data_IF_720581734314
#
_entry.id   IF_720581734314
#
_cell.length_a   1.000
_cell.length_b   1.000
_cell.length_c   1.000
_cell.angle_alpha   90.00
_cell.angle_beta   90.00
_cell.angle_gamma   90.00
#
_symmetry.space_group_name_H-M   'P 1'
#
loop_
_entity.id
_entity.type
_entity.pdbx_description
1 polymer ?
#
# COMPACT_ATOMS: atom_id res chain seq x y z
N UNK A 1 11.73 -0.89 3.04
CA UNK A 1 11.71 -0.15 4.59
C UNK A 1 11.03 0.30 5.10
N UNK A 2 10.09 -0.09 6.26
CA UNK A 2 8.93 0.54 7.20
C UNK A 2 8.89 1.90 7.00
N UNK A 3 7.64 2.76 6.78
CA UNK A 3 7.46 4.30 6.96
C UNK A 3 8.53 4.50 8.55
N UNK A 4 7.97 3.74 9.47
CA UNK A 4 8.43 3.72 11.18
C UNK A 4 10.03 4.00 10.76
N UNK A 5 10.73 3.27 10.25
CA UNK A 5 12.25 2.84 10.39
C UNK A 5 12.80 3.91 9.11
N UNK A 6 12.20 4.72 8.60
CA UNK A 6 12.53 5.78 7.80
C UNK A 6 12.21 6.86 8.49
N UNK A 7 11.61 7.11 8.91
CA UNK A 7 10.97 8.27 9.89
C UNK A 7 11.92 8.58 10.83
N UNK A 8 12.74 7.28 11.36
CA UNK A 8 13.79 7.42 12.82
C UNK A 8 15.10 8.04 11.79
N UNK A 9 15.58 7.64 10.64
CA UNK A 9 16.43 7.72 10.22
C UNK A 9 16.32 9.23 9.45
N UNK A 10 14.82 10.29 9.27
CA UNK A 10 14.50 11.00 8.67
C UNK A 10 14.41 12.15 9.53
N UNK A 11 14.37 11.82 11.39
CA UNK A 11 13.88 13.25 12.22
C UNK A 11 15.49 13.42 12.32
N UNK A 12 16.91 12.71 12.13
CA UNK A 12 17.87 13.00 12.26
C UNK A 12 19.07 14.13 11.64
N UNK A 13 18.25 14.67 10.50
CA UNK A 13 19.16 15.85 10.06
C UNK A 13 18.53 16.92 9.27
N UNK A 14 18.41 18.58 9.84
CA UNK A 14 18.29 19.26 9.70
C UNK A 14 18.67 19.99 8.27
N UNK A 15 19.66 19.73 7.88
CA UNK A 15 20.21 19.62 6.54
C UNK A 15 19.62 19.19 5.51
N UNK A 16 18.69 18.30 5.73
CA UNK A 16 18.00 17.90 4.35
C UNK A 16 16.27 18.14 4.23
N UNK A 17 15.93 18.79 5.51
CA UNK A 17 14.76 19.51 5.57
C UNK A 17 15.42 21.41 5.27
N UNK A 18 16.44 21.64 5.55
CA UNK A 18 16.89 22.69 4.84
C UNK A 18 17.23 22.73 3.34
N UNK A 19 17.57 21.79 3.10
CA UNK A 19 18.11 21.54 1.34
C UNK A 19 16.29 20.97 0.51
N UNK A 20 15.99 20.51 1.11
CA UNK A 20 14.03 20.78 0.55
C UNK A 20 13.46 21.94 0.43
N UNK A 21 13.90 22.58 1.59
CA UNK A 21 13.00 23.55 1.93
C UNK A 21 13.84 24.74 0.51
N UNK A 22 15.35 24.92 0.61
CA UNK A 22 15.95 25.64 -0.45
C UNK A 22 15.66 24.99 -1.76
N UNK A 23 15.31 23.83 -1.94
CA UNK A 23 15.05 23.58 -3.62
C UNK A 23 13.35 24.02 -3.82
N UNK A 24 12.43 24.31 -3.03
CA UNK A 24 11.24 24.81 -3.05
C UNK A 24 10.71 26.24 -3.14
N UNK A 25 12.14 26.74 -2.69
CA UNK A 25 11.90 28.37 -2.31
C UNK A 25 12.33 29.40 -2.93
N UNK A 26 13.78 28.64 -3.48
CA UNK A 26 14.16 29.58 -4.95
C UNK A 26 14.05 28.82 -5.75
N UNK A 27 13.16 28.71 -6.96
CA UNK A 27 13.13 29.90 -7.42
C UNK A 27 11.45 29.33 -7.97
N UNK A 28 10.73 31.04 -7.81
CA UNK A 28 9.19 31.12 -9.00
C UNK A 28 9.42 30.97 -9.99
N UNK A 29 10.69 31.43 -10.44
CA UNK A 29 11.16 32.17 -12.12
C UNK A 29 11.93 30.60 -12.10
N UNK A 30 12.36 29.55 -11.42
CA UNK A 30 12.87 28.45 -12.56
C UNK A 30 12.18 27.54 -13.35
N UNK A 31 13.02 27.23 -14.34
CA UNK A 31 11.95 26.53 -15.29
C UNK A 31 12.39 25.02 -15.20
N UNK A 32 13.55 24.93 -14.17
CA UNK A 32 13.59 22.93 -13.60
C UNK A 32 12.73 22.71 -12.78
N UNK A 33 11.25 22.09 -12.84
CA UNK A 33 10.98 21.25 -12.39
C UNK A 33 11.92 20.52 -11.63
N UNK A 34 10.98 19.79 -10.09
CA UNK A 34 11.34 18.70 -8.90
C UNK A 34 11.42 17.79 -9.60
N UNK A 35 10.41 17.00 -10.47
CA UNK A 35 10.42 15.98 -10.92
C UNK A 35 11.89 16.24 -11.68
N UNK A 36 12.41 16.81 -13.20
CA UNK A 36 13.27 17.19 -14.08
C UNK A 36 14.82 17.06 -13.24
N UNK A 37 14.77 18.00 -12.12
CA UNK A 37 15.52 18.29 -11.62
C UNK A 37 16.15 16.62 -11.00
N UNK A 38 15.30 16.17 -10.16
CA UNK A 38 15.84 14.83 -9.30
C UNK A 38 15.86 13.72 -10.43
N UNK A 39 15.42 13.64 -11.67
CA UNK A 39 16.21 12.71 -12.74
C UNK A 39 17.18 12.81 -13.53
N UNK A 40 17.04 14.41 -13.39
CA UNK A 40 18.89 14.61 -14.68
C UNK A 40 19.90 14.40 -13.30
N UNK A 41 19.89 14.49 -11.93
CA UNK A 41 20.71 14.56 -10.97
C UNK A 41 21.18 13.25 -10.88
N UNK A 42 19.98 12.22 -11.03
CA UNK A 42 20.37 10.52 -11.01
C UNK A 42 21.19 10.30 -11.92
N UNK A 43 20.34 10.22 -13.77
CA UNK A 43 21.00 10.32 -14.66
C UNK A 43 22.54 10.69 -14.67
N UNK A 44 22.63 11.86 -14.41
CA UNK A 44 24.38 12.29 -14.29
C UNK A 44 24.87 11.25 -13.59
N UNK A 45 24.54 11.00 -12.31
CA UNK A 45 25.18 9.83 -11.31
C UNK A 45 25.50 8.32 -11.89
N UNK A 46 24.47 8.17 -13.10
CA UNK A 46 24.75 6.70 -13.65
C UNK A 46 25.85 7.14 -14.84
N UNK A 47 25.83 8.25 -15.30
CA UNK A 47 26.86 8.28 -16.20
C UNK A 47 28.15 8.39 -15.68
N UNK A 48 28.77 8.86 -14.81
CA UNK A 48 29.84 9.32 -14.25
C UNK A 48 30.61 8.72 -13.20
N UNK A 49 30.04 7.31 -12.87
CA UNK A 49 30.40 6.22 -11.93
C UNK A 49 31.46 6.40 -10.41
N UNK A 50 31.94 7.89 -10.71
CA UNK A 50 32.80 8.26 -9.41
C UNK A 50 32.72 9.50 -8.70
N UNK A 51 30.85 9.86 -8.76
CA UNK A 51 30.45 10.51 -8.21
C UNK A 51 28.71 10.39 -8.21
N UNK A 52 28.11 9.34 -7.93
CA UNK A 52 26.63 8.81 -7.81
C UNK A 52 26.40 10.01 -6.91
N UNK A 53 25.56 10.23 -6.62
CA UNK A 53 24.40 10.77 -5.52
C UNK A 53 23.76 9.56 -4.86
N UNK A 54 24.11 9.67 -3.74
CA UNK A 54 23.24 8.94 -2.84
C UNK A 54 21.79 9.30 -3.37
N UNK A 55 21.24 8.16 -3.57
CA UNK A 55 19.95 7.82 -4.31
C UNK A 55 19.06 7.93 -3.03
N UNK A 56 19.22 7.42 -1.57
CA UNK A 56 18.53 7.58 -0.46
C UNK A 56 18.56 8.60 -0.20
N UNK A 57 20.22 9.81 -0.20
CA UNK A 57 19.05 11.14 -0.11
C UNK A 57 18.57 12.11 -1.26
N UNK A 58 18.26 11.80 -2.43
CA UNK A 58 17.61 12.03 -3.48
C UNK A 58 16.32 12.09 -3.34
N UNK A 59 16.02 10.36 -3.20
CA UNK A 59 14.64 9.99 -2.49
C UNK A 59 13.91 10.73 -1.31
N UNK A 60 15.04 10.79 -0.56
CA UNK A 60 14.40 12.01 0.74
C UNK A 60 14.00 13.30 0.41
N UNK A 61 14.90 14.05 -0.71
CA UNK A 61 14.45 15.29 -0.88
C UNK A 61 13.63 15.54 -1.75
N UNK A 62 13.56 14.57 -2.59
CA UNK A 62 12.25 13.97 -3.50
C UNK A 62 10.57 14.24 -2.72
N UNK A 63 10.56 13.34 -1.50
CA UNK A 63 9.68 12.54 -0.74
C UNK A 63 9.24 14.05 -0.07
N UNK A 64 10.33 14.68 0.93
CA UNK A 64 9.75 16.20 1.79
C UNK A 64 9.21 17.05 0.64
N UNK A 65 9.96 17.63 -0.57
CA UNK A 65 9.59 17.95 -1.41
C UNK A 65 7.69 18.24 -1.61
N UNK A 66 7.72 16.71 -1.87
CA UNK A 66 6.15 16.24 -2.53
C UNK A 66 5.27 16.77 -1.35
N UNK A 67 5.34 16.20 -0.14
CA UNK A 67 5.33 16.24 1.15
C UNK A 67 4.89 17.97 1.54
N UNK A 68 5.78 19.00 1.45
CA UNK A 68 5.71 20.51 0.95
C UNK A 68 4.81 21.25 0.32
N UNK A 69 4.86 20.53 -0.93
CA UNK A 69 3.87 21.05 -1.77
C UNK A 69 2.41 21.09 -1.51
N UNK A 70 2.13 19.73 -0.67
CA UNK A 70 0.73 18.75 -0.56
C UNK A 70 0.39 20.01 0.90
N UNK A 71 0.89 20.40 1.54
CA UNK A 71 1.12 21.09 2.74
C UNK A 71 0.59 22.41 2.79
N UNK A 72 1.17 22.79 1.20
CA UNK A 72 1.29 24.54 0.90
C UNK A 72 -0.28 24.03 -0.23
N UNK A 73 -0.72 23.05 -0.11
CA UNK A 73 -1.94 23.36 -0.74
C UNK A 73 -1.45 23.19 -2.43
N UNK A 74 -0.12 23.56 -3.08
CA UNK A 74 0.19 23.95 -4.34
C UNK A 74 0.46 22.41 -5.29
N UNK A 75 0.26 21.53 -4.76
CA UNK A 75 0.09 20.50 -5.57
C UNK A 75 -0.64 20.10 -6.55
N UNK A 76 -1.71 20.98 -6.56
CA UNK A 76 -2.67 21.10 -7.48
C UNK A 76 -1.98 21.30 -8.99
N UNK A 77 -0.96 22.25 -8.70
CA UNK A 77 -0.14 23.21 -10.00
C UNK A 77 0.61 22.14 -10.33
N UNK A 78 1.27 21.15 -9.60
CA UNK A 78 2.76 20.66 -10.13
C UNK A 78 2.30 19.19 -10.66
N UNK A 79 1.13 18.62 -9.44
CA UNK A 79 0.71 17.33 -10.33
C UNK A 79 0.38 16.78 -11.72
N UNK A 80 -0.01 18.30 -12.91
CA UNK A 80 0.05 17.99 -14.24
C UNK A 80 2.11 17.37 -15.08
N UNK A 81 2.87 18.31 -14.04
CA UNK A 81 3.90 18.14 -14.92
C UNK A 81 4.74 17.04 -14.12
N UNK A 82 4.11 16.76 -12.82
CA UNK A 82 5.12 15.56 -12.27
C UNK A 82 4.86 14.26 -13.03
N UNK A 83 3.48 14.20 -13.35
CA UNK A 83 2.90 12.61 -14.00
C UNK A 83 4.00 12.50 -15.43
N UNK A 84 3.40 14.24 -15.95
CA UNK A 84 4.01 14.12 -17.67
C UNK A 84 5.58 13.69 -17.29
N UNK A 85 6.78 14.40 -16.59
CA UNK A 85 7.93 13.61 -16.23
C UNK A 85 8.19 12.20 -15.83
N UNK A 86 7.43 11.92 -14.64
CA UNK A 86 7.77 10.20 -14.46
C UNK A 86 7.27 9.68 -15.60
N UNK A 87 6.02 9.75 -16.30
CA UNK A 87 6.00 9.33 -17.62
C UNK A 87 6.69 8.75 -18.59
N UNK A 88 7.87 10.26 -19.09
CA UNK A 88 8.53 10.15 -19.64
C UNK A 88 10.07 9.13 -19.32
N UNK A 89 10.05 9.19 -17.92
CA UNK A 89 11.29 9.31 -17.84
C UNK A 89 10.86 7.39 -17.71
N UNK A 90 10.30 6.83 -16.63
CA UNK A 90 9.63 5.23 -17.15
C UNK A 90 10.06 4.77 -18.48
N UNK A 91 9.09 5.77 -19.50
CA UNK A 91 9.45 5.35 -21.27
C UNK A 91 10.86 5.07 -21.51
N UNK A 92 11.44 6.26 -21.29
CA UNK A 92 12.73 5.83 -21.57
C UNK A 92 13.74 5.20 -20.83
N UNK A 93 13.60 4.99 -19.53
CA UNK A 93 14.14 3.71 -18.67
C UNK A 93 14.15 2.19 -19.66
N UNK A 94 12.65 1.84 -20.02
CA UNK A 94 12.12 0.97 -20.64
C UNK A 94 12.63 0.69 -21.74
N UNK A 95 12.58 2.26 -22.77
CA UNK A 95 13.58 2.09 -23.90
C UNK A 95 15.06 1.23 -24.02
N UNK A 96 15.76 2.35 -22.68
CA UNK A 96 16.96 1.59 -22.63
C UNK A 96 17.30 0.21 -21.77
N UNK A 97 16.66 0.08 -21.69
CA UNK A 97 16.44 -1.63 -20.68
C UNK A 97 17.20 -1.53 -18.98
N UNK A 98 17.09 0.18 -19.05
CA UNK A 98 17.76 0.55 -17.88
C UNK A 98 16.73 -0.11 -16.16
N UNK A 99 17.01 -1.34 -15.88
CA UNK A 99 16.29 -1.71 -14.73
C UNK A 99 16.09 -1.00 -13.42
N UNK A 100 17.47 -0.76 -13.43
CA UNK A 100 18.21 0.20 -12.42
C UNK A 100 16.96 1.21 -12.26
N UNK A 101 16.95 2.31 -12.87
CA UNK A 101 16.48 3.57 -13.50
C UNK A 101 15.00 3.03 -13.18
N UNK A 102 14.45 2.39 -13.71
CA UNK A 102 13.08 2.27 -13.57
C UNK A 102 12.73 1.79 -12.17
N UNK A 103 13.25 1.13 -11.26
CA UNK A 103 12.86 0.66 -9.91
C UNK A 103 12.57 2.22 -8.99
N UNK A 104 13.73 3.11 -9.19
CA UNK A 104 13.87 4.39 -8.95
C UNK A 104 12.82 5.52 -9.23
N UNK A 105 12.11 5.56 -10.66
CA UNK A 105 11.06 6.36 -11.36
C UNK A 105 9.70 5.62 -10.24
N UNK A 106 9.41 4.63 -10.48
CA UNK A 106 8.50 3.94 -9.76
C UNK A 106 8.55 4.10 -8.63
N UNK A 107 9.85 4.63 -7.76
CA UNK A 107 9.59 4.65 -6.25
C UNK A 107 9.25 6.48 -6.16
N UNK A 108 9.56 7.29 -7.17
CA UNK A 108 9.59 8.51 -7.28
C UNK A 108 7.61 8.88 -6.95
N UNK A 109 7.66 7.83 -8.55
CA UNK A 109 5.84 8.21 -8.27
C UNK A 109 5.35 7.83 -7.00
N UNK A 110 5.67 6.62 -6.44
CA UNK A 110 4.64 6.38 -5.06
C UNK A 110 4.97 7.34 -4.22
N UNK A 111 6.26 8.18 -3.72
CA UNK A 111 6.22 9.50 -3.02
C UNK A 111 5.16 10.27 -3.68
N UNK A 112 5.44 10.50 -4.48
CA UNK A 112 4.52 11.83 -5.19
C UNK A 112 2.78 11.77 -4.84
N UNK A 113 2.85 10.59 -5.22
CA UNK A 113 1.15 9.94 -5.36
C UNK A 113 0.67 9.98 -3.57
N UNK A 114 1.99 9.50 -2.98
CA UNK A 114 1.10 9.48 -1.58
C UNK A 114 0.54 10.79 -1.02
N UNK A 115 1.22 11.86 -1.36
CA UNK A 115 0.75 12.76 -0.71
C UNK A 115 0.37 13.91 -1.58
N UNK A 116 -0.29 13.66 -2.86
CA UNK A 116 -0.84 14.21 -3.79
C UNK A 116 -2.41 14.03 -3.84
N UNK A 117 -2.61 12.89 -3.87
CA UNK A 117 -4.04 11.78 -4.06
C UNK A 117 -5.18 12.53 -3.63
N UNK A 118 -4.77 13.36 -2.68
CA UNK A 118 -6.15 13.95 -1.82
C UNK A 118 -6.90 15.49 -2.85
N UNK A 119 -5.97 16.08 -3.60
CA UNK A 119 -6.12 17.17 -3.95
C UNK A 119 -6.80 17.10 -4.98
N UNK A 120 -6.45 15.96 -5.65
CA UNK A 120 -6.73 15.70 -7.43
C UNK A 120 -7.75 14.51 -7.62
N UNK A 121 -7.90 13.73 -6.66
CA UNK A 121 -8.56 12.75 -6.45
C UNK A 121 -7.82 11.34 -7.64
N UNK A 122 -6.76 11.37 -8.15
CA UNK A 122 -5.87 10.69 -8.75
C UNK A 122 -5.15 10.19 -7.90
N UNK A 123 -4.74 8.64 -7.76
CA UNK A 123 -3.45 8.48 -6.69
C UNK A 123 -2.67 7.03 -7.58
N UNK A 124 -1.53 7.03 -6.96
CA UNK A 124 -0.79 5.90 -7.99
C UNK A 124 -1.29 4.70 -8.48
N UNK A 125 -2.48 4.30 -7.64
CA UNK A 125 -3.10 2.57 -8.66
C UNK A 125 -3.91 3.22 -10.13
N UNK A 126 -4.42 4.88 -10.27
CA UNK A 126 -4.92 5.56 -11.17
C UNK A 126 -3.77 5.76 -12.25
N UNK A 127 -2.43 6.52 -12.24
CA UNK A 127 -1.59 6.39 -12.52
C UNK A 127 -0.84 5.11 -13.01
N UNK A 128 -0.28 3.91 -12.44
CA UNK A 128 -0.01 2.89 -13.27
C UNK A 128 -0.91 1.83 -14.07
N UNK A 129 -2.26 2.30 -13.72
CA UNK A 129 -2.87 1.30 -14.76
C UNK A 129 -3.34 2.41 -16.14
N UNK A 130 -3.23 3.86 -16.12
CA UNK A 130 -3.22 4.66 -17.07
C UNK A 130 -1.86 4.90 -17.76
N UNK A 131 -0.59 4.52 -17.30
CA UNK A 131 0.19 4.33 -17.46
C UNK A 131 1.15 3.24 -18.39
N UNK A 132 0.51 1.62 -18.03
CA UNK A 132 1.34 0.77 -18.33
C UNK A 132 0.00 0.14 -18.65
N UNK A 133 -1.27 0.17 -18.37
CA UNK A 133 -1.76 -0.66 -18.56
C UNK A 133 -3.31 -0.27 -19.34
N UNK A 134 -3.77 0.22 -19.39
CA UNK A 134 -4.62 1.13 -20.46
C UNK A 134 -4.77 1.01 -22.15
N UNK A 135 -4.98 0.78 -22.96
CA UNK A 135 -4.64 0.46 -24.09
C UNK A 135 -4.25 1.49 -25.13
N UNK A 136 -5.65 2.50 -24.55
CA UNK A 136 -5.40 4.38 -24.87
C UNK A 136 -4.06 5.47 -24.51
N UNK A 137 -3.22 4.53 -23.52
CA UNK A 137 -2.57 5.29 -22.47
C UNK A 137 -0.95 5.23 -22.67
N UNK A 138 -1.14 3.84 -22.22
CA UNK A 138 0.09 2.93 -22.15
C UNK A 138 1.31 3.27 -22.82
N UNK A 139 2.82 2.99 -22.25
CA UNK A 139 3.72 3.50 -22.91
C UNK A 139 4.46 2.45 -23.28
N UNK A 140 3.95 1.12 -22.88
CA UNK A 140 4.42 -0.18 -23.33
C UNK A 140 4.12 -0.56 -24.40
N UNK A 141 5.20 -1.19 -25.38
CA UNK A 141 5.50 -2.01 -26.65
C UNK A 141 5.57 -3.57 -25.96
N UNK A 142 5.40 -4.40 -26.86
CA UNK A 142 5.56 -5.67 -26.72
C UNK A 142 7.20 -6.09 -25.50
N UNK A 143 7.93 -5.31 -26.29
CA UNK A 143 9.61 -5.70 -25.74
C UNK A 143 9.78 -4.62 -24.37
N UNK A 144 9.38 -3.34 -24.30
CA UNK A 144 8.92 -2.50 -22.86
C UNK A 144 8.23 -3.49 -21.69
N UNK A 145 6.92 -4.05 -22.53
CA UNK A 145 6.28 -5.20 -21.47
C UNK A 145 7.11 -6.39 -20.45
N UNK A 146 8.36 -7.05 -21.33
CA UNK A 146 9.01 -7.50 -20.71
C UNK A 146 9.73 -7.53 -19.96
N UNK A 147 10.69 -6.40 -20.54
CA UNK A 147 11.44 -5.98 -19.18
C UNK A 147 10.89 -4.98 -17.92
N UNK A 148 9.17 -3.99 -18.60
CA UNK A 148 8.42 -4.27 -17.79
C UNK A 148 8.37 -5.13 -16.66
N UNK A 149 8.13 -6.37 -16.54
CA UNK A 149 7.52 -7.28 -15.65
C UNK A 149 8.94 -7.90 -14.86
N UNK A 150 9.95 -8.15 -15.83
CA UNK A 150 10.72 -8.42 -15.10
C UNK A 150 11.80 -7.58 -14.25
N UNK A 151 11.38 -6.23 -14.22
CA UNK A 151 11.84 -5.54 -12.82
C UNK A 151 10.66 -5.58 -11.81
N UNK A 152 9.38 -5.67 -11.89
CA UNK A 152 8.21 -5.87 -11.33
C UNK A 152 8.36 -7.25 -10.74
N UNK A 153 8.90 -8.54 -11.13
CA UNK A 153 9.28 -9.35 -10.20
C UNK A 153 10.57 -8.86 -9.53
N UNK A 154 11.79 -8.41 -9.77
CA UNK A 154 12.60 -8.10 -9.14
C UNK A 154 12.15 -7.60 -7.56
N UNK A 155 11.32 -6.07 -8.14
CA UNK A 155 10.94 -5.37 -6.82
C UNK A 155 10.00 -5.97 -6.11
N UNK A 156 9.18 -6.81 -6.14
CA UNK A 156 8.28 -7.70 -6.36
C UNK A 156 8.78 -8.35 -3.68
N UNK A 157 9.72 -8.85 -3.76
CA UNK A 157 10.23 -9.16 -2.76
C UNK A 157 10.79 -7.83 -1.70
N UNK A 158 10.47 -6.32 -2.31
CA UNK A 158 11.03 -5.44 -1.16
C UNK A 158 9.80 -4.29 -1.02
N UNK A 159 9.08 -4.73 -1.77
CA UNK A 159 7.46 -4.20 -2.00
C UNK A 159 6.95 -4.01 -1.11
N UNK A 160 6.25 -2.79 -0.51
CA UNK A 160 5.14 -2.46 -0.14
C UNK A 160 3.99 -3.54 -0.16
N UNK A 161 2.87 -4.06 0.01
CA UNK A 161 1.80 -5.02 0.45
C UNK A 161 1.24 -4.00 -0.58
N UNK A 162 0.63 -3.16 -0.13
CA UNK A 162 -0.30 -2.20 -0.99
C UNK A 162 -0.45 -2.31 -2.30
N UNK A 163 1.38 -1.98 -2.77
CA UNK A 163 1.64 -1.68 -4.12
C UNK A 163 1.36 -3.01 -4.38
N UNK A 164 1.84 -4.10 -4.24
CA UNK A 164 1.94 -5.31 -4.52
C UNK A 164 0.77 -5.85 -5.14
N UNK A 165 -0.50 -5.19 -4.33
CA UNK A 165 -1.91 -5.38 -4.69
C UNK A 165 -2.14 -4.55 -5.53
N UNK A 166 -1.86 -3.51 -5.62
CA UNK A 166 -2.18 -2.01 -7.05
C UNK A 166 -1.94 -3.02 -8.32
N UNK A 167 -0.24 -4.28 -8.02
CA UNK A 167 0.39 -4.17 -9.29
C UNK A 167 -0.39 -5.38 -9.53
N UNK A 168 -0.53 -6.15 -8.40
CA UNK A 168 -1.38 -7.34 -8.71
C UNK A 168 -2.76 -7.29 -9.76
N UNK A 169 -3.73 -5.90 -9.12
CA UNK A 169 -4.33 -6.00 -9.45
C UNK A 169 -4.90 -5.46 -10.93
N UNK A 170 -3.56 -4.63 -11.44
CA UNK A 170 -4.00 -4.14 -12.32
C UNK A 170 -3.54 -4.73 -13.60
N UNK A 171 -2.34 -5.89 -12.97
CA UNK A 171 -1.97 -6.75 -13.97
C UNK A 171 -3.36 -8.04 -14.24
N UNK A 172 -4.09 -8.05 -13.08
CA UNK A 172 -4.75 -9.34 -13.02
C UNK A 172 -5.50 -10.32 -14.64
N UNK A 173 -5.98 -9.31 -14.91
CA UNK A 173 -6.42 -9.34 -16.62
C UNK A 173 -5.73 -9.16 -17.13
N UNK A 174 -4.12 -8.71 -17.49
CA UNK A 174 -3.52 -7.89 -18.49
C UNK A 174 -3.17 -9.05 -19.45
N UNK A 175 -3.91 -9.20 -20.44
CA UNK A 175 -3.49 -10.01 -21.80
C UNK A 175 -2.36 -10.08 -22.80
N UNK A 176 -2.17 -8.73 -22.70
CA UNK A 176 -1.29 -7.80 -23.49
C UNK A 176 0.47 -7.95 -23.16
N UNK A 177 0.44 -7.90 -22.33
CA UNK A 177 2.16 -7.83 -22.15
C UNK A 177 2.10 -9.39 -21.22
N UNK A 178 3.48 -9.50 -22.14
CA UNK A 178 4.19 -10.94 -21.59
C UNK A 178 4.34 -11.26 -20.08
N UNK A 179 4.10 -12.28 -19.57
CA UNK A 179 4.42 -13.20 -18.48
C UNK A 179 3.69 -12.35 -17.57
N UNK A 180 2.86 -11.31 -17.36
CA UNK A 180 1.33 -10.65 -16.47
C UNK A 180 1.12 -11.81 -15.42
N UNK A 181 0.75 -12.93 -16.05
CA UNK A 181 0.21 -13.88 -15.09
C UNK A 181 0.85 -14.74 -14.29
N UNK A 182 2.14 -14.65 -14.95
CA UNK A 182 3.45 -15.29 -13.89
C UNK A 182 3.83 -14.59 -12.75
N UNK A 183 3.98 -12.91 -12.99
CA UNK A 183 3.96 -11.59 -12.37
C UNK A 183 2.87 -12.63 -11.07
N UNK A 184 1.58 -11.94 -11.54
CA UNK A 184 0.27 -11.83 -11.02
C UNK A 184 0.43 -12.98 -9.93
N UNK A 185 1.08 -14.72 -10.28
CA UNK A 185 1.11 -15.13 -9.32
C UNK A 185 2.17 -15.38 -8.23
N UNK A 186 3.34 -15.12 -8.81
CA UNK A 186 4.09 -14.61 -7.98
C UNK A 186 4.02 -13.58 -6.91
N UNK A 187 3.29 -12.38 -7.15
CA UNK A 187 2.65 -11.28 -6.31
C UNK A 187 1.39 -12.04 -4.70
N UNK A 188 0.74 -12.77 -5.75
CA UNK A 188 -0.35 -13.63 -4.85
C UNK A 188 0.52 -14.50 -3.69
N UNK A 189 1.29 -15.57 -3.96
CA UNK A 189 2.17 -16.19 -2.94
C UNK A 189 2.63 -14.74 -1.79
N UNK A 190 3.36 -13.58 -2.61
CA UNK A 190 3.72 -12.73 -1.77
C UNK A 190 2.92 -12.57 -0.49
N UNK A 191 1.72 -12.04 -1.35
CA UNK A 191 0.19 -11.27 -0.15
C UNK A 191 0.04 -12.18 0.53
N UNK A 192 -0.34 -13.70 0.22
CA UNK A 192 -0.39 -14.74 1.12
C UNK A 192 0.71 -14.80 2.14
N UNK A 193 1.95 -14.79 2.03
CA UNK A 193 3.27 -14.55 3.15
C UNK A 193 3.17 -13.59 3.78
N UNK A 194 2.57 -12.42 3.28
CA UNK A 194 2.74 -11.33 4.03
C UNK A 194 0.86 -11.23 4.96
N UNK A 195 0.40 -12.08 4.82
CA UNK A 195 -0.96 -12.07 5.21
C UNK A 195 -2.00 -11.29 5.07
N UNK A 196 -2.03 -10.28 3.70
CA UNK A 196 -3.27 -9.68 3.61
C UNK A 196 -3.51 -10.45 2.42
N UNK A 197 -4.37 -9.13 1.53
CA UNK A 197 -5.59 -9.91 0.97
C UNK A 197 -4.53 -10.01 -0.83
N UNK A 198 -5.25 -11.18 -0.87
CA UNK A 198 -4.25 -11.61 -2.23
C UNK A 198 -5.62 -11.92 -3.26
N UNK A 199 -6.84 -11.27 -3.25
CA UNK A 199 -8.25 -11.62 -4.10
C UNK A 199 -7.82 -10.62 -5.48
N UNK A 200 -7.26 -9.63 -5.31
CA UNK A 200 -7.47 -8.56 -6.09
C UNK A 200 -8.97 -7.84 -6.24
N UNK A 201 -9.93 -8.01 -5.38
CA UNK A 201 -11.43 -7.45 -5.95
C UNK A 201 -11.07 -5.83 -5.64
N UNK A 202 -10.36 -5.19 -4.85
CA UNK A 202 -10.25 -3.79 -4.89
C UNK A 202 -9.32 -3.48 -4.96
N UNK A 203 -8.37 -1.65 -5.01
CA UNK A 203 -7.15 -1.38 -4.58
C UNK A 203 -7.25 -1.15 -3.56
N UNK A 204 -6.20 -0.69 -2.56
CA UNK A 204 -6.32 -0.12 -1.22
C UNK A 204 -6.51 0.88 -1.15
N UNK A 205 -7.26 1.54 -0.47
CA UNK A 205 -7.47 3.16 -0.39
C UNK A 205 -6.47 4.11 -0.36
N UNK A 206 -4.96 3.50 0.40
CA UNK A 206 -3.88 4.30 0.84
C UNK A 206 -2.86 3.09 0.27
N UNK A 207 -1.53 3.79 0.04
CA UNK A 207 -0.55 2.94 -0.06
C UNK A 207 0.51 2.62 1.36
N UNK A 208 -0.32 3.24 2.55
CA UNK A 208 0.28 2.84 4.02
C UNK A 208 -1.01 1.72 4.75
N UNK A 209 -1.99 1.31 3.88
CA UNK A 209 -3.00 0.80 4.62
C UNK A 209 -3.37 -0.57 4.01
N UNK A 210 -2.35 -1.75 3.69
CA UNK A 210 -2.97 -2.63 2.94
C UNK A 210 -4.15 -3.37 2.98
N UNK A 211 -4.85 -3.51 2.16
CA UNK A 211 -6.61 -4.62 2.20
C UNK A 211 -5.99 -6.05 2.96
N UNK A 212 -6.75 -5.51 4.21
CA UNK A 212 -6.08 -7.13 5.23
C UNK A 212 -6.94 -8.46 4.69
N UNK A 213 -6.00 -9.42 4.73
CA UNK A 213 -7.13 -10.50 4.68
C UNK A 213 -7.89 -11.16 4.83
N UNK A 214 -9.27 -11.94 4.73
CA UNK A 214 -10.64 -11.75 5.46
C UNK A 214 -10.00 -12.64 6.99
N UNK A 215 -9.23 -13.35 7.09
CA UNK A 215 -8.64 -14.43 8.02
C UNK A 215 -8.53 -13.22 8.74
N UNK A 216 -7.23 -12.64 8.81
CA UNK A 216 -6.56 -11.50 9.55
C UNK A 216 -7.47 -10.46 9.92
N UNK A 217 -8.39 -9.99 9.31
CA UNK A 217 -9.18 -8.80 9.71
C UNK A 217 -9.94 -9.69 10.78
N UNK A 218 -10.40 -10.69 10.63
CA UNK A 218 -11.38 -11.29 11.40
C UNK A 218 -10.86 -11.92 12.73
N UNK A 219 -9.19 -12.16 12.75
CA UNK A 219 -8.13 -12.35 14.45
C UNK A 219 -8.18 -11.14 14.83
N UNK A 220 -8.21 -10.27 13.98
CA UNK A 220 -7.85 -8.64 14.88
C UNK A 220 -9.38 -8.31 15.27
N UNK A 221 -10.68 -8.47 14.66
CA UNK A 221 -11.52 -8.29 14.67
C UNK A 221 -12.17 -8.52 16.32
N UNK A 222 -11.87 -10.37 16.21
CA UNK A 222 -12.28 -11.10 17.36
C UNK A 222 -11.26 -10.41 18.94
N UNK A 223 -10.28 -10.22 18.46
CA UNK A 223 -9.55 -9.86 19.87
C UNK A 223 -9.81 -8.21 20.38
N UNK A 224 -10.06 -7.39 19.21
CA UNK A 224 -10.54 -6.28 19.54
C UNK A 224 -11.56 -6.06 20.21
N UNK A 225 -12.84 -6.85 19.80
CA UNK A 225 -14.02 -7.60 20.34
C UNK A 225 -13.78 -7.62 22.16
N UNK A 226 -12.72 -8.84 21.67
CA UNK A 226 -12.38 -8.87 23.52
C UNK A 226 -11.60 -7.51 24.50
N UNK A 227 -10.52 -7.14 23.94
CA UNK A 227 -10.31 -5.78 24.29
C UNK A 227 -11.66 -5.00 24.48
N UNK A 228 -12.14 -4.80 23.61
CA UNK A 228 -13.53 -3.70 23.86
C UNK A 228 -14.34 -4.16 25.45
N UNK A 229 -14.71 -5.43 25.26
CA UNK A 229 -15.56 -6.38 26.31
C UNK A 229 -14.78 -6.25 27.96
N UNK A 230 -13.65 -6.35 27.40
CA UNK A 230 -12.90 -6.31 29.16
C UNK A 230 -12.61 -4.48 29.05
N UNK A 231 -12.60 -3.89 28.44
CA UNK A 231 -12.25 -2.14 28.74
C UNK A 231 -13.90 -1.54 29.22
N UNK A 232 -14.78 -2.49 28.76
CA UNK A 232 -15.74 -1.94 29.48
C UNK A 232 -16.66 -2.94 30.63
N UNK A 233 -15.73 -3.38 31.28
CA UNK A 233 -16.43 -4.00 32.31
C UNK A 233 -17.15 -5.10 32.08
N UNK A 234 -16.68 -5.93 30.77
CA UNK A 234 -17.80 -7.23 31.25
C UNK A 234 -19.23 -7.08 30.23
N UNK A 235 -18.72 -5.49 29.51
CA UNK A 235 -20.23 -5.41 28.83
C UNK A 235 -20.41 -5.51 27.27
N UNK A 236 -21.46 -6.53 26.53
CA UNK A 236 -20.96 -7.21 25.67
C UNK A 236 -21.18 -5.46 24.33
N UNK A 237 -19.87 -5.35 23.63
CA UNK A 237 -19.97 -3.90 22.60
C UNK A 237 -20.94 -4.04 21.98
N UNK A 238 -21.87 -2.70 22.07
CA UNK A 238 -22.87 -2.47 21.14
C UNK A 238 -23.11 -2.82 19.96
N UNK A 239 -21.51 -2.15 18.78
CA UNK A 239 -21.08 -2.97 18.14
C UNK A 239 -21.12 -4.50 17.34
N UNK A 240 -20.93 -5.30 17.79
CA UNK A 240 -20.93 -6.62 18.17
C UNK A 240 -22.89 -7.11 18.03
N UNK A 241 -23.31 -6.06 19.22
CA UNK A 241 -24.49 -6.69 19.22
C UNK A 241 -25.77 -6.08 17.97
N UNK A 242 -25.40 -5.34 17.68
CA UNK A 242 -25.80 -4.21 16.59
C UNK A 242 -25.36 -5.47 14.86
N UNK A 243 -24.49 -5.76 15.10
CA UNK A 243 -23.89 -6.92 13.54
C UNK A 243 -24.04 -8.27 14.18
N UNK A 244 -24.58 -8.68 15.27
CA UNK A 244 -25.81 -9.88 15.10
C UNK A 244 -26.90 -9.84 15.05
N UNK A 245 -27.48 -8.51 14.72
CA UNK A 245 -28.72 -8.45 14.20
C UNK A 245 -28.79 -8.39 12.46
N UNK A 246 -27.63 -7.27 12.63
CA UNK A 246 -27.74 -6.59 10.68
C UNK A 246 -27.06 -7.33 9.59
N UNK A 247 -25.76 -8.06 10.74
CA UNK A 247 -25.13 -9.32 9.64
C UNK A 247 -25.40 -10.35 10.08
N UNK A 248 -26.29 -11.01 10.25
CA UNK A 248 -26.61 -12.33 10.74
C UNK A 248 -25.78 -12.91 10.78
N UNK A 249 -25.50 -13.17 9.03
CA UNK A 249 -25.34 -14.07 8.64
C UNK A 249 -23.71 -14.57 8.54
N UNK A 250 -23.14 -13.44 8.54
CA UNK A 250 -21.65 -13.26 9.22
C UNK A 250 -21.27 -13.46 10.61
N UNK A 251 -22.00 -12.98 11.43
CA UNK A 251 -22.41 -13.12 12.85
C UNK A 251 -21.75 -14.88 13.05
N UNK A 252 -23.21 -15.55 12.63
CA UNK A 252 -23.13 -16.81 12.60
C UNK A 252 -22.14 -17.64 11.88
N UNK A 253 -21.70 -17.66 10.34
CA UNK A 253 -21.04 -18.24 9.65
C UNK A 253 -19.74 -17.99 9.58
N UNK A 254 -19.15 -16.80 10.57
CA UNK A 254 -17.61 -16.46 10.62
C UNK A 254 -17.45 -15.45 11.56
N UNK A 255 -17.73 -15.22 12.98
CA UNK A 255 -17.68 -14.27 14.00
C UNK A 255 -17.78 -15.28 14.84
N UNK A 256 -19.01 -16.36 15.05
CA UNK A 256 -18.49 -17.13 16.20
C UNK A 256 -17.65 -18.31 16.08
N UNK A 257 -17.74 -18.81 14.77
CA UNK A 257 -16.63 -19.80 14.60
C UNK A 257 -14.96 -19.18 15.04
N UNK A 258 -14.81 -18.27 14.80
CA UNK A 258 -13.67 -17.88 14.94
C UNK A 258 -13.16 -17.19 16.27
N UNK A 259 -14.63 -16.87 17.09
CA UNK A 259 -14.53 -16.66 18.60
C UNK A 259 -13.99 -17.61 19.21
N UNK A 260 -15.02 -19.20 18.71
CA UNK A 260 -15.05 -20.34 19.61
C UNK A 260 -13.36 -21.04 18.95
N UNK A 261 -12.99 -20.60 18.24
CA UNK A 261 -11.14 -21.19 17.96
C UNK A 261 -10.25 -20.35 18.11
N UNK A 262 -10.51 -18.89 18.74
CA UNK A 262 -9.66 -17.68 18.85
C UNK A 262 -8.35 -18.54 20.40
N UNK A 263 -8.00 -18.60 20.76
CA UNK A 263 -6.23 -18.90 21.88
C UNK A 263 -5.44 -17.57 21.69
N UNK A 264 -6.12 -16.50 22.12
CA UNK A 264 -4.85 -15.08 22.00
C UNK A 264 -4.84 -15.50 23.71
N UNK A 265 -4.11 -14.28 24.57
CA UNK A 265 -3.83 -14.25 25.98
C UNK A 265 -4.82 -14.02 26.83
N UNK A 266 -6.39 -14.02 26.32
CA UNK A 266 -7.83 -13.66 27.08
C UNK A 266 -8.08 -14.37 27.09
N UNK A 267 -8.40 -15.97 27.38
CA UNK A 267 -8.58 -16.80 27.11
C UNK A 267 -10.16 -16.73 28.05
N UNK A 268 -9.90 -16.28 29.59
CA UNK A 268 -11.03 -15.94 30.55
C UNK A 268 -12.04 -15.21 29.59
N UNK A 269 -11.62 -14.15 29.55
CA UNK A 269 -12.56 -12.77 28.44
C UNK A 269 -13.19 -13.14 27.32
N UNK A 270 -12.80 -14.67 26.73
CA UNK A 270 -13.23 -14.82 25.44
C UNK A 270 -14.44 -15.89 26.01
N UNK A 271 -13.65 -16.59 27.02
CA UNK A 271 -15.15 -17.25 27.38
C UNK A 271 -16.23 -16.28 27.83
N UNK A 272 -15.76 -15.44 28.92
CA UNK A 272 -17.21 -14.38 29.24
C UNK A 272 -17.55 -14.20 28.71
N UNK A 273 -16.76 -13.76 27.50
CA UNK A 273 -18.13 -13.15 25.96
C UNK A 273 -18.85 -13.95 25.39
N UNK A 274 -18.07 -15.12 25.59
CA UNK A 274 -19.52 -16.41 24.82
C UNK A 274 -20.45 -16.70 25.82
N UNK A 275 -20.39 -16.74 27.09
CA UNK A 275 -21.56 -16.45 27.99
C UNK A 275 -22.40 -15.45 27.72
N UNK A 276 -21.78 -14.03 28.18
CA UNK A 276 -22.68 -12.88 28.07
C UNK A 276 -23.37 -13.11 26.81
N UNK A 277 -23.14 -13.67 25.51
CA UNK A 277 -23.73 -13.13 23.90
C UNK A 277 -24.56 -14.88 24.04
N UNK A 278 -24.40 -15.52 24.72
CA UNK A 278 -25.35 -16.34 25.07
C UNK A 278 -26.47 -16.35 25.74
N UNK A 279 -26.52 -15.23 27.13
CA UNK A 279 -26.99 -15.07 27.92
C UNK A 279 -28.32 -14.00 26.88
N UNK A 280 -27.58 -13.45 26.05
CA UNK A 280 -28.41 -12.59 25.43
C UNK A 280 -29.11 -13.11 24.23
N UNK A 281 -28.79 -14.70 23.93
CA UNK A 281 -30.12 -15.18 23.00
C UNK A 281 -29.25 -15.29 21.66
N UNK A 282 -27.70 -14.52 21.79
CA UNK A 282 -27.27 -14.32 20.32
C UNK A 282 -26.43 -15.75 19.61
N UNK A 283 -26.26 -16.34 20.60
CA UNK A 283 -25.60 -18.05 19.87
C UNK A 283 -26.65 -18.99 19.71
N UNK A 284 -26.73 -19.72 18.61
CA UNK A 284 -27.65 -20.76 18.45
C UNK A 284 -26.94 -21.72 19.45
N UNK A 285 -28.28 -22.47 20.30
CA UNK A 285 -27.50 -23.66 21.19
C UNK A 285 -27.33 -24.78 20.48
N UNK A 286 -27.50 -24.87 19.64
CA UNK A 286 -27.02 -25.95 18.60
C UNK A 286 -25.66 -26.10 18.72
N UNK A 287 -25.27 -24.71 18.29
CA UNK A 287 -23.84 -24.08 18.04
C UNK A 287 -22.99 -24.24 18.94
N UNK A 288 -23.41 -23.91 20.41
CA UNK A 288 -22.45 -23.30 21.71
C UNK A 288 -22.39 -24.95 22.18
N UNK A 289 -23.85 -26.00 21.74
CA UNK A 289 -23.14 -27.50 22.33
C UNK A 289 -22.23 -27.75 21.36
N UNK A 290 -22.21 -28.11 20.53
CA UNK A 290 -20.76 -28.00 19.56
C UNK A 290 -19.80 -27.57 20.46
N UNK A 291 -19.47 -26.68 20.84
CA UNK A 291 -18.62 -26.08 20.96
C UNK A 291 -18.31 -26.84 22.20
N UNK A 292 -19.44 -26.90 23.43
CA UNK A 292 -18.74 -27.36 25.07
C UNK A 292 -18.40 -28.85 24.26
N UNK A 293 -18.37 -29.63 23.52
CA UNK A 293 -18.21 -30.94 23.23
C UNK A 293 -16.76 -30.51 22.71
N UNK A 294 -16.62 -29.87 22.15
CA UNK A 294 -14.98 -29.68 21.92
C UNK A 294 -14.09 -28.86 22.28
N UNK A 295 -14.60 -28.52 23.82
CA UNK A 295 -13.44 -27.89 24.35
C UNK A 295 -12.97 -28.97 25.09
#
# INVERSE_FOLDING_TARGET
MTSKQSDTLFAKSPLLQYLSTWFFEFEHNSKLELSSFALDLFNLGTESRENAPDISLLLHVYNSGCKQLSVRGEDHIRIPDIITTLTHACKKSLEQENSGGLAVILTFAQFAFEHMHVSVGYNYANWFQDTFIHSGTTILNKKMGMVFINELERLSQYELPSILQIHGKALHYCTNIANASIYVSTVKKRLLELGVDSTFRNYPQSMKTPIQSVVVALEDEVSDIIHQFVRRDEIVPHSLLSAAVFRRAWFISTFLPKLFSWQGKEISARDKLIEALRKDKKIPEAMYSDFIQKK
#
